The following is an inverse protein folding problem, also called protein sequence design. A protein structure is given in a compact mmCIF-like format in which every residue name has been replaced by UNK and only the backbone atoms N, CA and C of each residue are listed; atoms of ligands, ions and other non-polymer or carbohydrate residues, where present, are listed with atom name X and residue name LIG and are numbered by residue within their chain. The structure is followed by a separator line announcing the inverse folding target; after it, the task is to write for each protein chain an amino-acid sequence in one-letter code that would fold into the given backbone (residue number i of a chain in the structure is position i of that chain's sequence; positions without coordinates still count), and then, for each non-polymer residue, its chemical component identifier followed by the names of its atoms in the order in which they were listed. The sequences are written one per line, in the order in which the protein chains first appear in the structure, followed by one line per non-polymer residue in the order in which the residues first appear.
data_IF_874958666653
#
_entry.id   IF_874958666653
#
_cell.length_a   1.000
_cell.length_b   1.000
_cell.length_c   1.000
_cell.angle_alpha   90.00
_cell.angle_beta   90.00
_cell.angle_gamma   90.00
#
_symmetry.space_group_name_H-M   'P 1'
#
loop_
_entity.id
_entity.type
_entity.pdbx_description
1 polymer ?
#
# COMPACT_ATOMS: atom_id res chain seq x y z
N UNK A 1 61.08 3.66 -39.37
CA UNK A 1 60.66 4.40 -40.20
C UNK A 1 59.45 4.38 -40.10
N UNK A 2 59.14 6.34 -39.32
CA UNK A 2 58.02 6.81 -40.69
C UNK A 2 56.87 6.35 -40.21
N UNK A 3 55.82 6.80 -39.68
CA UNK A 3 55.09 7.80 -39.77
C UNK A 3 53.82 7.94 -40.82
N UNK A 4 52.49 8.61 -40.65
CA UNK A 4 51.57 8.63 -41.52
C UNK A 4 50.15 7.87 -42.19
N UNK A 5 48.95 7.68 -41.76
CA UNK A 5 48.23 8.60 -41.32
C UNK A 5 46.76 8.90 -42.10
N UNK A 6 45.75 9.05 -41.44
CA UNK A 6 44.50 9.42 -41.41
C UNK A 6 43.82 9.12 -42.70
N UNK A 7 41.99 9.50 -42.54
CA UNK A 7 41.42 10.06 -42.52
C UNK A 7 39.83 9.50 -42.64
N UNK A 8 38.78 9.77 -41.70
CA UNK A 8 37.37 10.53 -41.52
C UNK A 8 36.55 8.97 -42.93
N UNK A 9 35.34 9.02 -42.69
CA UNK A 9 34.55 9.19 -42.10
C UNK A 9 32.86 8.97 -42.41
N UNK A 10 32.39 8.42 -41.21
CA UNK A 10 30.94 8.98 -41.51
C UNK A 10 29.81 8.48 -40.22
N UNK A 11 29.41 9.52 -39.64
CA UNK A 11 28.71 9.61 -38.55
C UNK A 11 27.16 10.55 -39.12
N UNK A 12 26.35 8.96 -38.67
CA UNK A 12 24.54 9.72 -38.93
C UNK A 12 24.07 8.28 -38.36
N UNK A 13 23.19 8.32 -37.33
CA UNK A 13 21.93 9.48 -36.50
C UNK A 13 20.58 9.34 -37.24
N UNK A 14 20.35 8.62 -36.22
CA UNK A 14 18.65 8.46 -35.92
C UNK A 14 17.72 8.40 -36.42
N UNK A 15 16.83 7.10 -36.25
CA UNK A 15 15.50 7.42 -36.54
C UNK A 15 14.94 5.92 -35.35
N UNK A 16 14.35 6.53 -34.09
CA UNK A 16 13.15 5.91 -33.52
C UNK A 16 12.36 5.16 -34.22
N UNK A 17 11.85 4.23 -33.97
CA UNK A 17 10.73 3.81 -34.39
C UNK A 17 9.17 3.46 -33.41
N UNK A 18 8.52 5.01 -32.94
CA UNK A 18 7.65 4.35 -32.31
C UNK A 18 6.14 3.75 -33.21
N UNK A 19 5.59 3.11 -32.70
CA UNK A 19 4.08 2.88 -32.85
C UNK A 19 3.44 3.60 -32.51
N UNK A 20 2.73 5.09 -32.75
CA UNK A 20 1.85 5.44 -32.58
C UNK A 20 0.82 6.47 -33.90
N UNK A 21 -0.37 5.47 -33.45
CA UNK A 21 -1.80 6.36 -33.69
C UNK A 21 -1.76 6.70 -35.21
N UNK A 22 -2.66 5.67 -35.73
CA UNK A 22 -3.70 6.06 -36.53
C UNK A 22 -4.30 7.40 -36.98
N UNK A 23 -4.18 8.27 -37.93
CA UNK A 23 -5.11 9.10 -38.79
C UNK A 23 -4.46 10.09 -39.81
N UNK A 24 -4.28 9.62 -40.66
CA UNK A 24 -3.96 10.33 -41.82
C UNK A 24 -4.99 10.02 -43.31
N UNK A 25 -5.70 10.25 -43.14
CA UNK A 25 -6.30 10.64 -44.76
C UNK A 25 -5.43 11.24 -45.65
N UNK A 26 -5.85 10.60 -46.77
CA UNK A 26 -5.01 11.22 -48.01
C UNK A 26 -5.98 10.47 -49.48
N UNK A 27 -6.88 10.87 -49.53
CA UNK A 27 -7.28 11.46 -51.18
C UNK A 27 -7.35 10.32 -52.09
N UNK A 28 -8.66 9.70 -52.49
CA UNK A 28 -8.83 10.38 -53.99
C UNK A 28 -10.17 10.27 -54.23
N UNK A 29 -10.92 11.35 -55.20
CA UNK A 29 -11.68 11.25 -56.25
C UNK A 29 -13.74 10.97 -55.39
N UNK A 30 -14.63 11.80 -56.00
CA UNK A 30 -14.69 12.54 -57.33
C UNK A 30 -16.18 13.86 -56.69
N UNK A 31 -15.84 14.68 -57.61
CA UNK A 31 -17.52 15.50 -58.29
C UNK A 31 -18.15 16.36 -57.31
N UNK A 32 -18.46 17.41 -57.70
CA UNK A 32 -19.24 18.49 -57.74
C UNK A 32 -20.32 19.31 -56.34
N UNK A 33 -20.23 20.18 -56.24
CA UNK A 33 -21.39 21.39 -56.09
C UNK A 33 -21.65 21.85 -54.26
N UNK A 34 -21.98 22.58 -54.17
CA UNK A 34 -21.93 23.96 -54.80
C UNK A 34 -21.79 25.02 -53.50
N UNK A 35 -21.19 26.16 -53.30
CA UNK A 35 -22.14 27.56 -53.14
C UNK A 35 -21.76 27.71 -51.14
N UNK A 36 -20.79 28.76 -51.16
CA UNK A 36 -21.48 29.86 -50.02
C UNK A 36 -21.13 29.84 -48.63
N UNK A 37 -20.51 30.95 -47.82
CA UNK A 37 -19.96 31.81 -47.68
C UNK A 37 -19.25 32.66 -46.74
N UNK A 38 -18.32 32.87 -46.47
CA UNK A 38 -18.19 33.84 -45.20
C UNK A 38 -18.46 33.95 -43.95
N UNK A 39 -17.69 33.84 -43.14
CA UNK A 39 -16.74 35.17 -42.38
C UNK A 39 -17.98 35.67 -41.86
N UNK A 40 -17.81 36.63 -40.60
CA UNK A 40 -16.94 37.31 -40.13
C UNK A 40 -17.34 38.02 -38.27
N UNK A 41 -16.25 37.32 -37.32
CA UNK A 41 -15.67 38.10 -36.60
C UNK A 41 -15.81 39.26 -36.38
N UNK A 42 -14.99 40.05 -34.96
CA UNK A 42 -14.87 40.89 -34.29
C UNK A 42 -15.98 42.25 -33.93
N UNK A 43 -16.06 42.84 -32.45
CA UNK A 43 -14.70 43.25 -31.07
C UNK A 43 -15.20 44.23 -30.72
N UNK A 44 -14.59 44.30 -29.48
CA UNK A 44 -14.72 45.86 -28.58
C UNK A 44 -15.88 46.27 -27.63
N UNK A 45 -15.83 47.14 -26.82
CA UNK A 45 -14.76 47.42 -26.26
C UNK A 45 -15.48 47.96 -24.87
N UNK A 46 -14.26 48.71 -23.35
CA UNK A 46 -14.22 49.52 -22.50
C UNK A 46 -15.14 49.64 -21.39
N UNK A 47 -14.92 49.58 -20.46
CA UNK A 47 -14.62 50.90 -18.96
C UNK A 47 -16.68 51.89 -18.17
N UNK A 48 -16.53 51.54 -17.04
CA UNK A 48 -15.98 52.45 -16.46
C UNK A 48 -16.38 52.58 -14.88
N UNK A 49 -16.01 52.27 -13.90
CA UNK A 49 -15.88 53.14 -11.90
C UNK A 49 -17.77 53.39 -11.90
N UNK A 50 -18.21 52.53 -10.84
CA UNK A 50 -18.47 52.95 -9.54
C UNK A 50 -19.36 54.07 -8.86
N UNK A 51 -19.91 53.91 -7.74
CA UNK A 51 -19.75 53.27 -6.19
C UNK A 51 -20.77 52.93 -4.91
N UNK A 52 -21.04 52.40 -4.00
CA UNK A 52 -21.65 52.38 -2.58
C UNK A 52 -22.47 51.62 -2.70
N UNK A 53 -22.23 50.27 -1.54
CA UNK A 53 -22.73 50.01 -0.29
C UNK A 53 -21.83 49.55 0.47
N UNK A 54 -21.52 49.77 1.73
CA UNK A 54 -21.49 49.92 3.29
C UNK A 54 -21.67 48.20 3.76
N UNK A 55 -20.82 47.98 4.83
CA UNK A 55 -21.27 47.05 6.07
C UNK A 55 -20.88 45.49 5.63
N UNK A 56 -19.91 44.57 6.09
CA UNK A 56 -20.10 43.55 6.70
C UNK A 56 -19.08 43.10 7.15
N UNK A 57 -19.06 42.65 8.34
CA UNK A 57 -18.21 42.25 9.49
C UNK A 57 -16.64 41.81 8.74
N UNK A 58 -15.74 42.02 9.28
CA UNK A 58 -14.58 41.46 9.61
C UNK A 58 -14.28 39.82 10.35
N UNK A 59 -15.15 39.12 9.49
CA UNK A 59 -15.23 37.86 10.42
C UNK A 59 -13.95 36.93 10.67
N UNK A 60 -13.68 37.13 12.18
CA UNK A 60 -12.63 37.02 12.67
C UNK A 60 -12.40 35.36 11.99
N UNK A 61 -11.37 34.66 11.41
CA UNK A 61 -11.11 33.20 10.87
C UNK A 61 -11.03 32.83 12.25
N UNK A 62 -11.64 31.71 12.89
CA UNK A 62 -11.10 31.28 13.78
C UNK A 62 -10.00 30.60 13.53
N UNK A 63 -8.74 30.04 14.54
CA UNK A 63 -7.55 29.20 13.87
C UNK A 63 -7.99 27.91 13.30
N UNK A 64 -7.38 27.86 12.36
CA UNK A 64 -8.43 26.51 11.81
C UNK A 64 -7.27 25.19 12.68
N UNK A 65 -7.52 24.42 13.36
CA UNK A 65 -7.24 23.16 14.18
C UNK A 65 -6.26 22.70 13.71
N UNK A 66 -5.51 22.74 14.24
CA UNK A 66 -3.80 21.96 13.78
C UNK A 66 -3.91 20.68 13.73
N UNK A 67 -4.23 20.32 12.70
CA UNK A 67 -3.59 18.51 12.12
C UNK A 67 -2.57 18.09 13.24
N UNK A 68 -2.79 17.09 13.35
CA UNK A 68 -1.86 16.77 14.58
C UNK A 68 -1.06 15.83 13.28
N UNK A 69 -0.04 15.82 13.50
CA UNK A 69 0.61 14.81 12.63
C UNK A 69 1.73 14.25 13.11
N UNK A 70 0.90 12.64 13.27
CA UNK A 70 1.58 11.42 13.93
C UNK A 70 3.05 10.91 12.98
N UNK A 71 3.84 10.73 13.74
CA UNK A 71 5.14 9.91 13.70
C UNK A 71 5.64 8.90 13.85
N UNK A 72 4.69 7.49 12.95
CA UNK A 72 5.08 6.13 13.47
C UNK A 72 5.96 5.48 12.41
N UNK A 73 6.97 4.25 12.92
CA UNK A 73 7.51 3.72 12.57
C UNK A 73 6.81 2.64 11.26
N UNK A 74 5.96 1.77 11.91
CA UNK A 74 5.12 0.78 10.86
C UNK A 74 3.94 0.62 11.42
N UNK A 75 3.08 0.36 10.35
CA UNK A 75 1.59 0.11 10.80
C UNK A 75 1.55 -1.19 9.99
N UNK A 76 0.42 -2.25 11.10
CA UNK A 76 0.10 -3.24 9.92
C UNK A 76 -1.45 -3.65 10.71
N UNK A 77 -2.01 -4.22 10.11
CA UNK A 77 -3.62 -4.67 10.09
C UNK A 77 -3.12 -5.78 11.25
N UNK A 78 -3.85 -6.26 12.01
CA UNK A 78 -3.95 -7.78 12.99
C UNK A 78 -5.00 -7.65 14.27
N UNK A 79 -5.20 -9.17 14.37
CA UNK A 79 -6.45 -9.20 15.55
C UNK A 79 -5.70 -9.34 17.06
N UNK A 80 -6.61 -9.25 18.11
CA UNK A 80 -6.38 -8.81 19.30
C UNK A 80 -6.52 -10.58 19.69
N UNK A 81 -5.93 -10.64 20.56
CA UNK A 81 -5.79 -12.25 20.95
C UNK A 81 -6.71 -12.34 22.47
N UNK A 82 -5.79 -11.95 23.35
CA UNK A 82 -5.87 -11.44 24.69
C UNK A 82 -5.49 -9.92 25.09
N UNK A 83 -5.76 -9.83 26.10
CA UNK A 83 -5.73 -8.15 26.92
C UNK A 83 -5.22 -8.80 28.13
N UNK A 84 -4.08 -8.07 28.79
CA UNK A 84 -3.62 -8.09 29.87
C UNK A 84 -4.55 -8.06 30.78
N UNK A 85 -4.93 -8.22 32.03
CA UNK A 85 -6.14 -8.41 33.11
C UNK A 85 -5.15 -7.06 34.27
N UNK A 86 -3.83 -6.87 34.47
CA UNK A 86 -3.56 -6.11 35.27
C UNK A 86 -3.42 -4.51 34.64
N UNK A 87 -3.59 -4.08 33.10
CA UNK A 87 -3.81 -2.79 32.39
C UNK A 87 -4.15 -3.23 30.80
N UNK A 88 -5.15 -1.58 30.87
CA UNK A 88 -6.00 -1.52 29.73
C UNK A 88 -5.55 -1.55 28.37
N UNK A 89 -4.11 -1.00 28.73
CA UNK A 89 -3.06 -0.97 27.85
C UNK A 89 -1.75 -1.89 27.10
N UNK A 90 -2.50 -2.78 27.37
CA UNK A 90 -1.13 -4.10 27.23
C UNK A 90 -2.05 -5.05 26.58
N UNK A 91 -1.76 -5.52 25.70
CA UNK A 91 -2.91 -6.37 24.93
C UNK A 91 -1.44 -7.69 23.94
N UNK A 92 -2.37 -8.28 23.74
CA UNK A 92 -1.68 -9.74 23.08
C UNK A 92 -2.43 -9.56 21.26
N UNK A 93 -0.87 -9.51 20.18
CA UNK A 93 -1.34 -9.15 19.06
C UNK A 93 -1.26 -10.41 18.12
N UNK A 94 -1.78 -11.00 17.27
CA UNK A 94 -1.15 -11.98 16.14
C UNK A 94 -0.73 -11.07 15.05
N UNK A 95 0.63 -11.48 14.73
CA UNK A 95 1.39 -11.28 13.43
C UNK A 95 1.81 -12.20 12.87
N UNK A 96 1.72 -12.36 11.51
CA UNK A 96 2.45 -13.27 10.50
C UNK A 96 3.72 -12.43 10.37
N UNK A 97 4.67 -13.73 10.27
CA UNK A 97 5.63 -13.86 10.43
C UNK A 97 6.25 -14.27 9.57
N UNK A 98 7.49 -14.73 8.32
CA UNK A 98 7.68 -15.68 6.96
C UNK A 98 8.40 -16.49 8.21
N UNK A 99 8.14 -18.24 7.79
CA UNK A 99 8.98 -18.88 8.79
C UNK A 99 10.13 -19.23 7.54
N UNK A 100 11.03 -19.02 8.55
CA UNK A 100 12.33 -19.89 7.87
C UNK A 100 12.66 -21.20 7.06
N UNK A 101 11.93 -22.10 7.98
CA UNK A 101 11.58 -23.89 7.83
C UNK A 101 10.55 -23.59 6.78
N UNK A 102 9.41 -22.88 6.69
CA UNK A 102 8.61 -23.42 5.41
C UNK A 102 9.11 -22.50 3.91
N UNK A 103 9.97 -21.44 4.21
CA UNK A 103 10.78 -21.04 3.17
C UNK A 103 11.38 -21.89 2.67
N UNK A 104 12.78 -22.54 2.88
CA UNK A 104 13.12 -22.89 3.30
C UNK A 104 12.59 -24.47 2.06
N UNK A 105 11.87 -25.12 3.54
CA UNK A 105 11.17 -26.43 2.75
C UNK A 105 10.01 -26.05 1.11
N UNK A 106 9.70 -25.04 1.10
CA UNK A 106 8.98 -24.25 0.06
C UNK A 106 10.31 -24.58 -1.28
N UNK A 107 11.39 -23.74 -0.96
CA UNK A 107 12.65 -23.42 -2.06
C UNK A 107 12.80 -24.83 -2.24
N UNK A 108 12.92 -25.53 -1.51
CA UNK A 108 13.93 -27.31 -1.80
C UNK A 108 12.51 -28.02 -2.90
N UNK A 109 11.05 -27.87 -2.47
CA UNK A 109 10.31 -28.59 -3.13
C UNK A 109 10.47 -27.84 -4.66
N UNK A 110 10.33 -26.74 -4.70
CA UNK A 110 10.97 -25.58 -5.54
C UNK A 110 11.31 -26.41 -7.06
N UNK A 111 12.57 -26.56 -6.40
CA UNK A 111 14.08 -27.17 -6.86
C UNK A 111 13.38 -27.99 -7.29
N UNK A 112 13.32 -29.17 -6.63
CA UNK A 112 12.92 -30.42 -7.09
C UNK A 112 11.71 -30.76 -8.03
N UNK A 113 10.43 -29.42 -7.93
CA UNK A 113 9.89 -29.96 -9.03
C UNK A 113 10.32 -29.13 -10.61
N UNK A 114 11.01 -28.22 -10.19
CA UNK A 114 12.04 -27.80 -11.37
C UNK A 114 12.63 -28.58 -11.70
N UNK A 115 13.40 -29.35 -10.98
CA UNK A 115 14.35 -30.57 -12.34
C UNK A 115 13.73 -31.63 -12.41
N UNK A 116 12.52 -32.14 -12.17
CA UNK A 116 11.69 -33.17 -12.72
C UNK A 116 11.01 -32.60 -14.20
N UNK A 117 10.67 -31.41 -14.18
CA UNK A 117 10.13 -30.76 -15.23
C UNK A 117 10.82 -31.11 -16.48
N UNK A 118 12.41 -30.29 -15.91
CA UNK A 118 13.50 -30.41 -17.11
C UNK A 118 13.58 -31.50 -17.71
N UNK A 119 14.03 -32.66 -17.19
CA UNK A 119 13.71 -33.71 -17.11
C UNK A 119 12.60 -34.23 -18.31
N UNK A 120 11.41 -34.01 -17.64
CA UNK A 120 10.30 -34.04 -18.51
C UNK A 120 10.45 -33.55 -20.03
N UNK A 121 10.98 -32.22 -20.18
CA UNK A 121 10.69 -31.55 -21.39
C UNK A 121 12.43 -32.22 -22.04
N UNK A 122 13.14 -32.34 -21.60
CA UNK A 122 14.35 -33.44 -22.32
C UNK A 122 13.53 -34.79 -23.13
N UNK A 123 13.01 -35.59 -22.22
CA UNK A 123 12.43 -36.69 -22.52
C UNK A 123 11.59 -36.52 -23.68
N UNK A 124 11.01 -35.35 -23.64
CA UNK A 124 9.68 -34.98 -24.66
C UNK A 124 10.49 -34.62 -25.88
N UNK A 125 11.58 -34.19 -26.13
CA UNK A 125 12.78 -33.73 -26.86
C UNK A 125 13.30 -34.94 -27.67
N UNK A 126 13.80 -36.15 -26.96
CA UNK A 126 14.75 -37.43 -27.44
C UNK A 126 13.76 -38.13 -28.14
N UNK A 127 11.87 -38.15 -27.80
CA UNK A 127 11.19 -38.88 -28.75
C UNK A 127 11.25 -38.61 -30.33
N UNK A 128 11.37 -39.22 -30.92
CA UNK A 128 11.69 -39.32 -32.69
C UNK A 128 9.74 -39.40 -33.32
N UNK A 129 9.10 -39.81 -32.63
CA UNK A 129 7.66 -40.32 -32.79
C UNK A 129 7.57 -38.40 -32.39
N UNK A 130 6.70 -38.21 -33.45
CA UNK A 130 5.71 -36.93 -33.82
C UNK A 130 4.64 -37.04 -32.85
N UNK A 131 3.54 -37.90 -32.83
CA UNK A 131 2.77 -38.09 -32.26
C UNK A 131 3.00 -37.88 -30.42
N UNK A 132 3.67 -39.04 -30.41
CA UNK A 132 4.80 -39.17 -29.03
C UNK A 132 4.78 -37.98 -28.44
N UNK A 133 5.64 -37.55 -29.18
CA UNK A 133 6.24 -35.75 -29.03
C UNK A 133 5.33 -34.78 -28.60
N UNK A 134 4.30 -34.58 -29.49
CA UNK A 134 3.39 -34.06 -29.42
C UNK A 134 2.32 -34.35 -28.08
N UNK A 135 2.53 -35.75 -27.52
CA UNK A 135 1.56 -35.96 -26.33
C UNK A 135 2.37 -35.62 -25.05
N UNK A 136 3.47 -35.95 -25.35
CA UNK A 136 4.59 -35.70 -24.24
C UNK A 136 4.50 -34.01 -23.45
N UNK A 137 5.17 -33.32 -24.89
CA UNK A 137 4.96 -31.96 -25.23
C UNK A 137 3.53 -31.24 -24.50
N UNK A 138 2.64 -31.66 -25.01
CA UNK A 138 1.14 -31.40 -24.12
C UNK A 138 1.62 -31.64 -22.60
N UNK A 139 1.68 -32.62 -21.96
CA UNK A 139 1.44 -32.84 -20.40
C UNK A 139 2.65 -31.98 -19.84
N UNK A 140 3.98 -31.52 -20.34
CA UNK A 140 4.77 -30.94 -19.36
C UNK A 140 3.89 -29.68 -19.81
N UNK A 141 3.46 -28.81 -20.85
CA UNK A 141 2.78 -27.75 -20.62
C UNK A 141 1.33 -27.94 -19.74
N UNK A 142 1.14 -28.56 -19.44
CA UNK A 142 -0.13 -29.13 -18.49
C UNK A 142 0.35 -29.10 -16.67
N UNK A 143 2.07 -29.35 -17.11
CA UNK A 143 2.43 -30.16 -15.56
C UNK A 143 3.05 -28.77 -14.72
N UNK A 144 3.64 -27.44 -16.14
CA UNK A 144 4.62 -26.44 -15.46
C UNK A 144 3.34 -25.60 -15.34
N UNK A 145 1.48 -25.68 -16.13
CA UNK A 145 0.78 -24.80 -15.50
C UNK A 145 0.81 -25.12 -14.27
N UNK A 146 -0.05 -26.57 -14.04
CA UNK A 146 0.07 -27.21 -12.63
C UNK A 146 1.04 -26.86 -11.50
N UNK A 147 2.46 -26.58 -11.62
CA UNK A 147 3.30 -26.29 -10.79
C UNK A 147 3.51 -24.84 -10.59
N UNK A 148 3.36 -23.94 -11.38
CA UNK A 148 3.12 -22.39 -11.11
C UNK A 148 1.73 -22.04 -10.38
N UNK A 149 0.65 -22.59 -10.28
CA UNK A 149 -0.52 -23.00 -9.69
C UNK A 149 -0.43 -23.48 -7.89
N UNK A 150 0.67 -24.32 -8.28
CA UNK A 150 0.98 -25.38 -6.94
C UNK A 150 1.81 -23.94 -6.25
N UNK A 151 2.88 -23.27 -6.80
CA UNK A 151 4.00 -22.51 -6.42
C UNK A 151 3.34 -21.20 -5.82
N UNK A 152 1.71 -20.66 -6.32
CA UNK A 152 1.20 -19.74 -5.84
C UNK A 152 0.54 -20.10 -4.28
N UNK A 153 -0.54 -21.21 -4.79
CA UNK A 153 -1.23 -21.73 -3.41
C UNK A 153 -0.33 -21.98 -2.48
N UNK A 154 0.98 -22.13 -2.40
CA UNK A 154 2.16 -22.71 -1.21
C UNK A 154 2.57 -21.36 -0.71
N UNK A 155 2.87 -20.39 -1.76
CA UNK A 155 3.54 -19.41 -1.22
C UNK A 155 2.70 -18.46 -0.25
N UNK A 156 1.23 -18.73 -0.23
CA UNK A 156 0.65 -17.80 0.85
C UNK A 156 0.28 -18.90 2.01
N UNK A 157 1.25 -19.57 2.00
CA UNK A 157 1.41 -20.43 3.76
C UNK A 157 2.47 -20.66 3.98
N UNK A 158 3.71 -19.68 3.52
CA UNK A 158 4.75 -19.56 4.24
C UNK A 158 4.75 -18.74 5.06
N UNK A 159 3.74 -18.14 5.59
CA UNK A 159 3.71 -16.88 7.24
C UNK A 159 3.37 -18.67 8.56
N UNK A 160 3.73 -17.95 9.32
CA UNK A 160 3.35 -18.12 10.68
C UNK A 160 2.89 -17.43 11.79
N UNK A 161 1.38 -17.79 12.51
CA UNK A 161 1.27 -16.55 13.26
C UNK A 161 2.10 -16.66 14.55
N UNK A 162 2.40 -15.88 15.07
CA UNK A 162 3.13 -16.01 16.05
C UNK A 162 2.68 -14.44 16.76
N UNK A 163 2.39 -14.77 18.36
CA UNK A 163 1.85 -13.90 19.21
C UNK A 163 2.84 -12.54 19.58
N UNK A 164 2.42 -11.94 19.91
CA UNK A 164 3.47 -10.33 20.25
C UNK A 164 2.73 -9.35 21.17
N UNK A 165 3.29 -8.91 22.46
CA UNK A 165 2.77 -8.53 23.30
C UNK A 165 3.36 -6.94 23.02
N UNK A 166 2.03 -6.18 22.96
CA UNK A 166 2.31 -4.56 22.98
C UNK A 166 1.85 -3.74 24.01
N UNK A 167 2.64 -2.79 23.97
CA UNK A 167 2.61 -2.12 25.08
C UNK A 167 1.67 -0.62 24.60
N UNK A 168 1.00 0.05 25.36
CA UNK A 168 0.23 1.52 24.83
C UNK A 168 1.48 3.02 25.58
N UNK A 169 2.25 3.06 24.75
CA UNK A 169 2.98 4.05 25.07
C UNK A 169 2.11 5.62 25.93
N UNK A 170 2.92 6.01 26.59
CA UNK A 170 2.10 7.14 27.43
C UNK A 170 0.79 7.96 26.76
N UNK A 171 1.35 8.21 25.81
CA UNK A 171 0.43 9.60 24.75
C UNK A 171 0.20 8.14 23.75
N UNK A 172 -0.61 7.19 23.76
CA UNK A 172 -1.11 6.60 23.26
C UNK A 172 -2.45 6.54 23.03
N UNK A 173 -3.36 6.91 21.81
CA UNK A 173 -4.32 6.95 21.35
C UNK A 173 -4.99 5.57 21.02
N UNK A 174 -6.28 5.73 21.53
CA UNK A 174 -7.14 4.44 20.78
C UNK A 174 -8.28 5.27 19.81
N UNK A 175 -8.54 4.45 18.64
CA UNK A 175 -10.02 5.69 17.57
C UNK A 175 -10.50 3.85 17.26
N UNK A 176 -11.76 4.21 16.95
CA UNK A 176 -12.89 3.25 16.02
C UNK A 176 -13.15 3.93 14.96
N UNK A 177 -13.04 3.13 13.69
CA UNK A 177 -13.28 3.69 12.44
C UNK A 177 -14.93 3.43 12.24
N UNK A 178 -15.72 2.92 13.27
CA UNK A 178 -17.13 3.44 13.29
C UNK A 178 -17.66 3.88 15.28
N UNK A 179 -18.33 5.09 14.56
CA UNK A 179 -18.92 5.98 16.04
C UNK A 179 -19.90 4.70 16.65
N UNK A 180 -19.25 5.21 18.36
CA UNK A 180 -20.36 4.57 19.30
C UNK A 180 -21.84 4.47 18.81
N UNK A 181 -22.86 3.35 19.12
CA UNK A 181 -23.84 3.09 18.54
C UNK A 181 -24.69 3.60 20.05
N UNK A 182 -25.43 4.75 19.53
CA UNK A 182 -26.71 5.50 20.03
C UNK A 182 -27.80 5.35 20.19
N UNK A 183 -28.26 5.25 21.89
CA UNK A 183 -29.79 4.60 21.34
C UNK A 183 -30.62 5.87 21.79
N UNK A 184 -31.85 6.78 20.71
CA UNK A 184 -32.61 7.72 20.96
C UNK A 184 -33.47 7.00 22.77
N UNK A 185 -34.54 7.75 23.08
CA UNK A 185 -35.23 7.85 24.10
C UNK A 185 -36.70 6.53 24.12
N UNK A 186 -36.16 6.14 22.62
CA UNK A 186 -37.41 5.52 22.20
C UNK A 186 -36.44 3.61 22.22
N UNK A 187 -35.22 3.83 22.68
CA UNK A 187 -34.58 2.60 22.39
C UNK A 187 -34.24 2.17 21.06
N UNK A 188 -34.46 3.09 19.72
CA UNK A 188 -33.73 2.72 18.71
C UNK A 188 -32.29 3.47 18.42
N UNK A 189 -31.51 2.62 17.32
CA UNK A 189 -30.50 3.31 17.14
C UNK A 189 -30.55 4.46 16.33
N UNK A 190 -30.00 5.55 17.03
CA UNK A 190 -29.96 7.22 16.87
C UNK A 190 -29.21 6.78 15.65
N UNK A 191 -29.35 6.85 13.73
CA UNK A 191 -28.99 7.08 12.98
C UNK A 191 -28.28 8.36 12.58
N UNK A 192 -27.12 8.52 13.20
CA UNK A 192 -26.24 9.95 12.86
C UNK A 192 -25.88 10.27 11.43
N UNK A 193 -26.53 11.85 11.57
CA UNK A 193 -26.46 12.46 9.94
C UNK A 193 -24.81 12.67 9.95
N UNK A 194 -24.36 12.63 8.68
CA UNK A 194 -23.22 13.18 7.99
C UNK A 194 -22.67 14.04 8.81
N UNK A 195 -23.00 15.44 9.40
CA UNK A 195 -23.08 16.50 9.99
C UNK A 195 -22.69 15.87 11.37
N UNK A 196 -23.04 15.10 12.15
CA UNK A 196 -23.10 14.89 13.47
C UNK A 196 -21.69 13.44 13.70
N UNK A 197 -21.53 12.86 12.31
CA UNK A 197 -20.80 12.07 11.86
C UNK A 197 -19.03 12.72 11.84
N UNK A 198 -18.92 13.94 11.63
CA UNK A 198 -18.20 15.09 11.21
C UNK A 198 -17.90 15.71 12.59
N UNK A 199 -18.95 15.70 12.99
CA UNK A 199 -18.67 16.53 14.79
C UNK A 199 -17.80 15.41 15.65
N UNK A 200 -18.32 14.63 15.49
CA UNK A 200 -17.80 13.31 16.47
C UNK A 200 -16.31 13.16 15.95
N UNK A 201 -16.02 13.19 15.16
CA UNK A 201 -14.59 13.23 14.65
C UNK A 201 -13.44 14.16 15.07
N UNK A 202 -12.82 13.97 16.15
CA UNK A 202 -12.15 15.15 16.11
C UNK A 202 -11.20 16.32 15.59
N UNK A 203 -11.14 17.17 15.37
CA UNK A 203 -10.36 18.26 14.54
C UNK A 203 -8.74 18.20 14.47
N UNK A 204 -8.40 16.97 14.92
CA UNK A 204 -7.24 16.86 14.62
C UNK A 204 -6.75 15.84 13.33
N UNK A 205 -7.89 15.48 12.65
CA UNK A 205 -7.40 14.99 11.34
C UNK A 205 -7.01 13.43 11.28
N UNK A 206 -7.09 12.65 12.48
CA UNK A 206 -6.99 11.63 12.85
C UNK A 206 -7.43 10.55 12.48
N UNK A 207 -7.38 9.68 11.89
CA UNK A 207 -8.23 8.29 11.17
C UNK A 207 -9.05 7.57 12.47
N UNK A 208 -10.62 7.81 11.90
CA UNK A 208 -12.05 7.14 13.25
C UNK A 208 -11.95 8.32 14.28
N UNK A 209 -13.10 7.76 15.19
CA UNK A 209 -13.34 8.76 16.15
C UNK A 209 -12.56 8.39 17.57
N UNK A 210 -12.35 9.26 18.31
CA UNK A 210 -12.01 9.03 19.23
C UNK A 210 -12.23 7.55 19.99
N UNK A 211 -11.86 7.03 20.83
CA UNK A 211 -12.50 5.83 21.57
C UNK A 211 -11.87 5.88 22.91
N UNK A 212 -11.98 5.36 23.69
CA UNK A 212 -11.21 4.26 25.14
C UNK A 212 -10.77 3.14 24.91
N UNK A 213 -9.74 3.01 25.95
CA UNK A 213 -9.03 1.77 25.85
C UNK A 213 -9.73 0.60 26.09
N UNK A 214 -10.89 0.81 26.74
CA UNK A 214 -11.75 -0.23 27.23
C UNK A 214 -12.41 -1.24 25.88
N UNK A 215 -12.63 -0.28 25.11
CA UNK A 215 -13.16 -0.17 23.57
C UNK A 215 -12.46 -1.55 23.06
N UNK A 216 -11.14 -1.62 23.10
CA UNK A 216 -10.16 -3.15 22.56
C UNK A 216 -10.46 -4.14 23.29
N UNK A 217 -11.10 -5.27 22.46
CA UNK A 217 -11.58 -6.54 23.04
C UNK A 217 -10.70 -7.78 22.09
N UNK A 218 -10.70 -8.65 22.97
CA UNK A 218 -10.10 -9.82 22.52
C UNK A 218 -11.32 -10.20 21.01
N UNK A 219 -10.25 -10.42 20.10
CA UNK A 219 -11.23 -10.63 19.09
C UNK A 219 -11.26 -9.38 18.04
N UNK A 220 -11.34 -8.44 18.12
CA UNK A 220 -10.99 -7.46 17.29
C UNK A 220 -9.82 -7.43 16.77
N UNK A 221 -10.39 -6.42 15.40
CA UNK A 221 -9.46 -6.54 13.99
C UNK A 221 -8.97 -4.87 14.35
N UNK A 222 -7.63 -4.45 14.34
CA UNK A 222 -7.14 -3.58 14.65
C UNK A 222 -5.74 -3.14 13.52
N UNK A 223 -5.77 -1.49 13.30
CA UNK A 223 -4.73 -1.27 12.36
C UNK A 223 -3.94 -0.31 13.51
N UNK A 224 -2.64 -0.83 13.84
CA UNK A 224 -2.01 -0.58 15.15
C UNK A 224 -0.03 0.28 14.27
N UNK A 225 -0.65 1.44 15.17
CA UNK A 225 0.50 2.19 14.66
C UNK A 225 1.31 2.10 15.51
N UNK A 226 2.89 2.03 15.45
CA UNK A 226 4.06 1.49 16.51
C UNK A 226 4.89 2.98 16.12
N UNK A 227 5.39 2.93 17.44
CA UNK A 227 6.43 4.02 17.62
C UNK A 227 7.78 3.39 16.65
N UNK A 228 8.14 4.71 16.31
CA UNK A 228 9.65 4.61 15.66
C UNK A 228 10.86 4.39 16.16
N UNK A 229 11.31 3.22 16.05
CA UNK A 229 12.71 2.29 17.22
C UNK A 229 13.39 3.55 16.95
N UNK A 230 13.85 4.08 18.45
CA UNK A 230 14.91 5.34 18.66
C UNK A 230 16.13 4.93 17.95
N UNK A 231 16.73 5.80 17.04
CA UNK A 231 18.42 4.79 16.55
C UNK A 231 19.33 4.48 17.63
N UNK A 232 19.51 3.29 17.08
CA UNK A 232 20.69 2.94 18.54
C UNK A 232 21.77 3.99 18.25
N UNK A 233 22.76 4.71 19.37
CA UNK A 233 23.68 5.55 19.21
C UNK A 233 24.76 4.77 19.67
N UNK A 234 25.49 4.63 17.95
CA UNK A 234 26.77 3.95 18.15
C UNK A 234 27.45 4.52 19.63
N UNK A 235 27.39 3.57 20.47
CA UNK A 235 28.45 3.60 21.14
C UNK A 235 29.63 3.96 20.97
N UNK A 236 30.29 5.02 21.27
CA UNK A 236 31.88 4.96 20.84
C UNK A 236 32.21 3.85 22.35
N UNK A 237 33.34 3.20 22.09
CA UNK A 237 34.23 2.63 22.64
C UNK A 237 34.68 3.72 24.21
N UNK A 238 34.17 2.68 25.24
CA UNK A 238 34.99 2.23 26.32
C UNK A 238 33.97 1.82 27.52
N UNK A 239 33.60 0.44 27.33
CA UNK A 239 32.92 0.20 28.63
C UNK A 239 33.93 -0.54 29.57
N UNK A 240 34.31 0.12 30.61
CA UNK A 240 34.79 -0.97 31.50
C UNK A 240 34.06 -2.36 32.52
N UNK A 241 34.72 -2.91 33.54
CA UNK A 241 34.24 -4.14 33.61
C UNK A 241 32.66 -4.61 34.06
N UNK A 242 32.31 -3.51 34.43
CA UNK A 242 30.72 -4.10 35.52
C UNK A 242 29.55 -2.66 35.24
N UNK A 243 29.23 -2.98 33.88
CA UNK A 243 27.80 -2.86 33.31
C UNK A 243 26.79 -3.98 32.59
N UNK A 244 26.78 -4.25 33.84
CA UNK A 244 25.60 -5.63 33.67
C UNK A 244 23.88 -4.96 33.80
N UNK A 245 24.03 -3.77 33.06
CA UNK A 245 22.72 -3.24 32.68
C UNK A 245 22.07 -4.02 32.16
N UNK A 246 21.12 -5.05 32.22
CA UNK A 246 20.05 -5.28 31.22
C UNK A 246 19.29 -4.98 30.13
N UNK A 247 20.13 -4.81 28.75
CA UNK A 247 20.26 -4.53 27.55
C UNK A 247 18.07 -4.23 27.55
N UNK A 248 17.51 -2.68 27.37
CA UNK A 248 16.26 -2.38 27.51
C UNK A 248 16.16 -3.81 26.67
N UNK A 249 14.44 -4.36 27.19
CA UNK A 249 13.90 -4.74 25.98
C UNK A 249 13.46 -4.28 25.14
N UNK A 250 13.47 -4.89 23.82
CA UNK A 250 13.08 -4.10 22.84
C UNK A 250 11.47 -3.89 23.05
N UNK A 251 10.35 -3.09 23.61
CA UNK A 251 9.21 -2.87 24.10
C UNK A 251 8.49 -2.86 22.84
N UNK A 252 7.59 -3.33 22.49
CA UNK A 252 6.98 -3.24 21.15
C UNK A 252 5.75 -2.18 21.39
N UNK A 253 6.45 -1.35 21.60
CA UNK A 253 5.80 0.24 21.99
C UNK A 253 4.44 0.78 20.99
N UNK A 254 3.21 1.35 21.15
CA UNK A 254 2.34 1.59 19.95
C UNK A 254 1.88 3.03 20.44
N UNK A 255 1.65 3.68 19.47
CA UNK A 255 1.17 5.06 19.25
C UNK A 255 0.01 5.63 18.89
N UNK A 256 -1.00 4.57 18.49
CA UNK A 256 -2.50 5.05 18.07
C UNK A 256 -2.56 3.19 17.84
N UNK A 257 -4.26 2.90 17.98
CA UNK A 257 -4.78 1.65 17.60
C UNK A 257 -5.96 2.58 17.21
N UNK A 258 -6.40 2.02 15.88
CA UNK A 258 -7.70 2.17 15.29
C UNK A 258 -8.37 0.86 15.39
N UNK A 259 -9.88 0.77 15.71
CA UNK A 259 -10.66 -0.45 15.77
C UNK A 259 -10.99 -0.43 14.42
N UNK A 260 -10.79 -1.57 13.82
CA UNK A 260 -12.09 -1.73 12.41
C UNK A 260 -13.15 -2.61 13.25
N UNK A 261 -14.55 -2.87 11.90
CA UNK A 261 -15.22 -2.85 12.50
C UNK A 261 -15.52 -4.50 11.63
N UNK A 262 -14.47 -5.31 10.85
CA UNK A 262 -14.22 -6.30 9.60
C UNK A 262 -13.06 -6.42 9.57
N UNK A 263 -12.23 -7.77 9.56
CA UNK A 263 -11.28 -8.56 9.10
C UNK A 263 -10.93 -7.42 7.57
N UNK A 264 -9.91 -7.50 6.89
CA UNK A 264 -9.39 -7.20 5.78
C UNK A 264 -9.32 -8.23 5.04
#
# INVERSE_FOLDING_TARGET
MKRIGIFIGFLALVAFVMPGLTAQDAKKKDAEKTDKKEEAKKDLKDEKKDPDKKDDEKKKKEPEPKKEKLVYGQKFFTKVISIKPDSNREFTIQVYEPDPKKIFDHNNWKNMRFLELAKQQFQANLQTDFNARRNQFAQYQKDLYNFNVEVAKRSNNLTTAKNVDVFGGDNAKVRSLSPRIEFDDTGNIKKLTAKEKEALKDKTGLPGYPSEFDAIKPGHFIEIYMVKPAAKKKEGKKKGPDDDDPMPMMRHEYLMVVIQPEAK
#
